data_IF_288308375799
#
_entry.id   IF_288308375799
#
_cell.length_a   1.000
_cell.length_b   1.000
_cell.length_c   1.000
_cell.angle_alpha   90.00
_cell.angle_beta   90.00
_cell.angle_gamma   90.00
#
_symmetry.space_group_name_H-M   'P 1'
#
loop_
_entity.id
_entity.type
_entity.pdbx_description
1 polymer ?
#
# COMPACT_ATOMS: atom_id res chain seq x y z
N UNK A 1 -9.65 9.99 6.52
CA UNK A 1 -8.42 10.92 6.45
C UNK A 1 -7.25 10.41 7.47
N UNK A 2 -7.62 10.05 8.79
CA UNK A 2 -6.72 9.54 9.66
C UNK A 2 -6.05 8.04 8.90
N UNK A 3 -6.80 7.51 8.19
CA UNK A 3 -5.69 5.91 7.76
C UNK A 3 -5.26 6.15 6.20
N UNK A 4 -5.99 6.20 5.46
CA UNK A 4 -5.90 6.46 3.77
C UNK A 4 -4.85 7.28 3.31
N UNK A 5 -5.07 8.71 3.64
CA UNK A 5 -4.55 9.89 3.02
C UNK A 5 -3.29 10.05 3.75
N UNK A 6 -2.92 9.99 5.18
CA UNK A 6 -1.93 9.80 5.67
C UNK A 6 -0.97 8.97 5.62
N UNK A 7 -1.11 7.89 5.45
CA UNK A 7 -0.60 6.34 4.85
C UNK A 7 -0.05 6.61 2.85
N UNK A 8 -0.75 7.74 2.78
CA UNK A 8 -0.20 7.85 1.36
C UNK A 8 0.71 9.12 0.67
N UNK A 9 0.62 9.90 2.48
CA UNK A 9 1.17 11.06 2.42
C UNK A 9 2.74 10.87 3.01
N UNK A 10 2.33 9.88 4.00
CA UNK A 10 4.22 9.26 4.19
C UNK A 10 4.74 8.55 3.86
N UNK A 11 3.95 7.62 2.55
CA UNK A 11 4.82 6.80 1.63
C UNK A 11 5.75 7.75 0.78
N UNK A 12 4.52 8.95 0.17
CA UNK A 12 5.46 9.75 -0.70
C UNK A 12 6.41 10.16 0.01
N UNK A 13 6.06 11.07 1.04
CA UNK A 13 7.22 12.04 1.50
C UNK A 13 8.64 11.20 2.27
N UNK A 14 8.20 10.20 2.64
CA UNK A 14 10.08 8.72 3.22
C UNK A 14 10.48 8.78 1.05
N UNK A 15 9.71 8.19 0.63
CA UNK A 15 10.28 8.02 -0.75
C UNK A 15 11.28 9.18 -1.48
N UNK A 16 10.30 10.26 -1.74
CA UNK A 16 11.25 11.32 -1.85
C UNK A 16 11.96 11.73 -1.45
N UNK A 17 12.06 12.24 0.27
CA UNK A 17 12.65 12.53 1.01
C UNK A 17 14.49 11.88 0.63
N UNK A 18 14.08 10.37 0.60
CA UNK A 18 15.32 9.47 0.32
C UNK A 18 16.37 10.17 -0.85
N UNK A 19 15.51 10.49 -1.57
CA UNK A 19 16.29 10.93 -2.75
C UNK A 19 16.69 12.72 -3.07
N UNK A 20 16.37 12.58 -1.83
CA UNK A 20 16.37 14.64 -1.67
C UNK A 20 15.50 15.49 -2.31
N UNK A 21 14.12 14.35 -2.59
CA UNK A 21 13.45 15.15 -3.05
C UNK A 21 12.22 15.82 -2.30
N UNK A 22 11.80 17.25 -2.62
CA UNK A 22 10.27 17.55 -1.86
C UNK A 22 9.06 17.49 -2.68
N UNK A 23 8.49 16.49 -1.73
CA UNK A 23 6.87 16.52 -2.90
C UNK A 23 6.05 17.31 -2.32
N UNK A 24 5.44 18.00 -3.08
CA UNK A 24 4.43 18.67 -2.87
C UNK A 24 2.86 17.58 -2.86
N UNK A 25 2.20 18.29 -2.13
CA UNK A 25 0.61 18.25 -2.14
C UNK A 25 -0.83 18.73 -2.23
N UNK A 26 -0.79 19.63 -3.24
CA UNK A 26 -1.80 20.84 -3.16
C UNK A 26 -3.03 20.50 -2.71
N UNK A 27 -3.91 19.04 -3.33
CA UNK A 27 -4.45 18.59 -2.48
C UNK A 27 -4.55 17.97 -1.36
N UNK A 28 -3.60 18.02 -0.78
CA UNK A 28 -3.99 18.18 1.27
C UNK A 28 -3.54 19.11 1.87
N UNK A 29 -3.38 20.81 1.23
CA UNK A 29 -3.61 21.80 1.89
C UNK A 29 -5.01 21.92 3.40
N UNK A 30 -4.20 22.20 4.13
CA UNK A 30 -5.57 21.83 5.68
C UNK A 30 -6.31 22.83 5.27
N UNK A 31 -6.34 24.07 3.99
CA UNK A 31 -7.49 25.06 4.02
C UNK A 31 -8.29 24.23 2.93
N UNK A 32 -7.96 23.19 2.10
CA UNK A 32 -8.68 22.72 1.31
C UNK A 32 -9.71 21.91 2.21
N UNK A 33 -8.73 21.24 2.83
CA UNK A 33 -9.14 19.74 3.71
C UNK A 33 -10.56 20.33 4.44
N UNK A 34 -10.27 21.93 5.52
CA UNK A 34 -11.22 22.29 6.35
C UNK A 34 -12.54 22.84 5.80
N UNK A 35 -12.33 23.24 4.23
CA UNK A 35 -13.28 23.98 3.26
C UNK A 35 -13.99 23.22 3.24
N UNK A 36 -13.65 21.56 2.48
CA UNK A 36 -14.44 20.57 1.98
C UNK A 36 -15.14 19.46 2.85
N UNK A 37 -14.28 19.35 4.49
CA UNK A 37 -15.32 19.10 5.45
C UNK A 37 -16.45 19.32 5.66
N UNK A 38 -17.25 20.70 4.99
CA UNK A 38 -18.80 20.91 5.57
C UNK A 38 -19.12 20.85 4.11
N UNK A 39 -18.59 20.62 3.22
CA UNK A 39 -19.59 20.65 1.51
C UNK A 39 -20.23 19.09 1.83
N UNK A 40 -21.01 19.01 1.86
CA UNK A 40 -22.82 17.99 1.51
C UNK A 40 -21.86 16.73 0.60
N UNK A 41 -21.60 15.59 0.89
CA UNK A 41 -21.17 14.70 -0.35
C UNK A 41 -21.99 14.76 -1.57
N UNK A 42 -23.17 15.37 -1.43
CA UNK A 42 -24.09 15.02 -2.94
C UNK A 42 -23.22 16.69 -3.71
N UNK A 43 -22.53 17.36 -3.04
CA UNK A 43 -22.46 18.73 -3.68
C UNK A 43 -20.83 18.26 -4.55
N UNK A 44 -19.68 17.14 -3.29
CA UNK A 44 -18.85 16.73 -3.73
C UNK A 44 -18.63 15.78 -4.92
N UNK A 45 -20.12 14.85 -5.07
CA UNK A 45 -20.23 14.04 -6.03
C UNK A 45 -21.34 14.08 -7.00
N UNK A 46 -21.33 15.77 -7.13
CA UNK A 46 -22.28 16.37 -8.51
C UNK A 46 -22.92 15.74 -9.76
N UNK A 47 -24.01 15.53 -9.63
CA UNK A 47 -24.47 14.18 -11.17
C UNK A 47 -23.92 12.87 -11.01
N UNK A 48 -23.61 12.02 -9.21
CA UNK A 48 -23.03 10.78 -9.27
C UNK A 48 -21.48 10.50 -9.75
N UNK A 49 -21.12 11.84 -10.47
CA UNK A 49 -19.66 11.97 -11.61
C UNK A 49 -18.45 11.85 -9.53
N UNK A 50 -17.36 11.10 -9.67
CA UNK A 50 -16.87 11.04 -9.10
C UNK A 50 -15.54 12.05 -9.05
N UNK A 51 -15.26 12.94 -8.30
CA UNK A 51 -14.96 14.04 -8.12
C UNK A 51 -15.46 15.20 -8.95
N UNK A 52 -17.20 15.31 -8.64
CA UNK A 52 -18.04 16.26 -9.47
C UNK A 52 -17.31 17.34 -9.29
N UNK A 53 -17.35 17.96 -8.16
CA UNK A 53 -16.86 19.20 -7.52
C UNK A 53 -15.60 19.98 -7.85
N UNK A 54 -15.08 19.03 -8.06
CA UNK A 54 -13.26 19.61 -8.67
C UNK A 54 -13.56 19.28 -10.05
N UNK A 55 -14.26 18.79 -10.92
CA UNK A 55 -14.35 19.04 -12.20
C UNK A 55 -14.77 20.56 -12.35
N UNK A 56 -16.62 20.67 -12.43
CA UNK A 56 -16.79 21.52 -12.22
C UNK A 56 -15.91 22.86 -11.93
N UNK A 57 -15.31 23.09 -10.89
CA UNK A 57 -13.92 23.88 -10.51
C UNK A 57 -12.86 24.10 -11.68
N UNK A 58 -12.46 23.19 -12.40
CA UNK A 58 -12.06 23.03 -13.60
C UNK A 58 -12.14 23.49 -15.09
N UNK A 59 -13.51 23.55 -14.78
CA UNK A 59 -14.55 24.63 -16.08
C UNK A 59 -13.92 25.72 -16.82
N UNK A 60 -13.54 25.38 -18.01
CA UNK A 60 -12.72 26.81 -18.43
C UNK A 60 -11.36 26.80 -18.00
N UNK A 61 -10.78 26.21 -17.18
CA UNK A 61 -9.45 26.38 -16.92
C UNK A 61 -8.79 25.05 -17.56
N UNK A 62 -9.39 23.45 -17.69
CA UNK A 62 -8.98 22.50 -18.68
C UNK A 62 -9.78 21.85 -20.03
N UNK A 63 -9.54 21.63 -20.45
CA UNK A 63 -9.64 20.82 -21.72
C UNK A 63 -11.03 19.68 -21.36
N UNK A 64 -12.52 19.75 -21.91
CA UNK A 64 -13.12 18.54 -21.78
C UNK A 64 -12.72 17.21 -21.68
N UNK A 65 -11.55 16.95 -22.21
CA UNK A 65 -11.18 15.58 -22.36
C UNK A 65 -10.26 15.19 -21.50
N UNK A 66 -9.56 16.10 -20.75
CA UNK A 66 -8.64 15.99 -19.51
C UNK A 66 -10.13 16.15 -18.60
N UNK A 67 -10.77 17.12 -17.98
CA UNK A 67 -11.68 16.80 -16.95
C UNK A 67 -12.74 16.37 -16.36
N UNK A 68 -13.43 15.70 -18.13
CA UNK A 68 -14.24 14.40 -17.79
C UNK A 68 -13.49 13.21 -18.22
N UNK A 69 -12.18 12.88 -18.10
CA UNK A 69 -11.42 11.58 -18.14
C UNK A 69 -11.50 10.84 -17.25
N UNK A 70 -12.29 9.47 -17.50
CA UNK A 70 -12.03 8.11 -16.65
C UNK A 70 -11.13 7.73 -15.98
N UNK A 71 -11.54 7.47 -14.35
CA UNK A 71 -9.99 7.06 -13.47
C UNK A 71 -9.68 5.78 -14.10
N UNK A 72 -7.79 6.16 -14.96
CA UNK A 72 -7.56 4.97 -14.99
C UNK A 72 -6.79 4.76 -13.50
N UNK A 73 -6.63 3.46 -13.15
CA UNK A 73 -5.97 2.22 -12.38
C UNK A 73 -4.32 2.47 -12.43
N UNK A 74 -3.34 1.95 -11.48
CA UNK A 74 -2.14 2.32 -11.92
C UNK A 74 -2.20 0.81 -12.43
N UNK A 75 -1.41 0.44 -13.36
CA UNK A 75 -0.94 -0.64 -13.89
C UNK A 75 -1.00 -1.34 -12.80
N UNK A 76 -1.72 -3.32 -12.88
CA UNK A 76 -0.96 -3.97 -12.49
C UNK A 76 0.09 -4.65 -13.14
N UNK A 77 1.17 -5.46 -12.48
CA UNK A 77 1.80 -6.39 -12.55
C UNK A 77 1.13 -7.54 -13.15
N UNK A 78 1.35 -8.10 -14.32
CA UNK A 78 0.87 -9.38 -14.96
C UNK A 78 1.79 -10.45 -15.45
N UNK A 79 3.09 -10.05 -14.82
CA UNK A 79 4.53 -10.30 -15.84
C UNK A 79 4.59 -11.56 -14.97
N UNK A 80 4.77 -12.21 -15.70
CA UNK A 80 5.02 -14.19 -15.12
C UNK A 80 6.08 -14.38 -14.59
N UNK A 81 7.30 -13.46 -15.61
CA UNK A 81 8.81 -13.54 -14.78
C UNK A 81 8.75 -13.07 -13.59
N UNK A 82 8.10 -11.99 -13.17
CA UNK A 82 8.87 -11.04 -11.99
C UNK A 82 7.48 -12.31 -11.22
N UNK A 83 6.91 -12.76 -11.77
CA UNK A 83 6.15 -13.59 -10.57
C UNK A 83 7.42 -14.82 -10.06
N UNK A 84 7.63 -15.46 -10.99
CA UNK A 84 8.50 -16.47 -10.52
C UNK A 84 9.92 -16.05 -9.83
N UNK A 85 10.22 -15.16 -10.04
CA UNK A 85 11.26 -14.45 -8.97
C UNK A 85 10.81 -14.01 -7.74
N UNK A 86 9.70 -13.28 -7.85
CA UNK A 86 9.38 -13.35 -6.17
C UNK A 86 9.01 -15.10 -5.69
N UNK A 87 8.26 -15.72 -5.92
CA UNK A 87 8.25 -17.08 -5.77
C UNK A 87 9.65 -17.41 -5.40
N UNK A 88 10.91 -17.87 -6.35
CA UNK A 88 12.22 -18.37 -6.30
C UNK A 88 12.52 -17.48 -4.89
N UNK A 89 12.30 -16.28 -5.00
CA UNK A 89 12.74 -15.71 -3.47
C UNK A 89 12.50 -16.07 -2.05
N UNK A 90 11.24 -16.11 -2.10
CA UNK A 90 10.67 -17.17 -1.08
C UNK A 90 10.98 -18.13 -0.62
N UNK A 91 10.95 -18.87 -1.66
CA UNK A 91 11.59 -20.48 -1.11
C UNK A 91 12.85 -20.11 -0.52
N UNK A 92 13.60 -19.25 -1.05
CA UNK A 92 15.26 -18.93 -0.53
C UNK A 92 14.76 -18.71 0.64
N UNK A 93 13.77 -17.61 1.35
CA UNK A 93 13.78 -17.57 2.70
C UNK A 93 13.19 -18.59 3.26
N UNK A 94 12.03 -19.33 3.12
CA UNK A 94 11.58 -20.26 3.43
C UNK A 94 12.28 -21.45 4.00
N UNK A 95 13.65 -21.48 2.98
CA UNK A 95 14.83 -21.98 3.40
C UNK A 95 15.91 -21.99 4.35
N UNK A 96 15.90 -20.69 4.72
CA UNK A 96 16.70 -19.96 5.19
C UNK A 96 16.57 -20.12 6.65
N UNK A 97 16.81 -21.00 7.76
CA UNK A 97 16.73 -21.00 8.97
C UNK A 97 16.80 -19.61 9.46
N UNK A 98 17.73 -18.98 9.28
CA UNK A 98 18.10 -17.90 9.66
C UNK A 98 17.23 -16.40 9.60
N UNK A 99 16.16 -16.99 8.65
CA UNK A 99 15.66 -16.07 8.21
C UNK A 99 14.68 -15.31 9.37
N UNK A 100 14.48 -13.80 9.36
CA UNK A 100 13.84 -13.19 10.86
C UNK A 100 12.32 -13.75 10.67
N UNK A 101 11.68 -13.80 9.45
CA UNK A 101 10.13 -13.83 9.64
C UNK A 101 9.99 -15.16 9.85
N UNK A 102 10.62 -16.13 9.70
CA UNK A 102 9.80 -17.46 9.73
C UNK A 102 8.78 -17.57 11.18
N UNK A 103 9.32 -17.02 11.83
CA UNK A 103 8.17 -17.71 13.48
C UNK A 103 6.41 -16.46 13.23
N UNK A 104 6.83 -15.85 12.48
CA UNK A 104 5.81 -15.36 11.95
C UNK A 104 4.62 -16.12 10.80
N UNK A 105 5.53 -17.08 10.10
CA UNK A 105 4.84 -17.94 9.27
C UNK A 105 4.18 -19.35 9.77
N UNK A 106 3.28 -19.53 8.82
CA UNK A 106 3.05 -20.85 9.13
C UNK A 106 3.63 -21.75 7.82
N UNK A 107 4.35 -22.53 7.44
CA UNK A 107 5.34 -22.89 6.54
C UNK A 107 4.28 -23.75 5.38
N UNK A 108 3.59 -24.91 5.98
CA UNK A 108 2.65 -25.39 5.29
C UNK A 108 1.49 -24.56 4.09
N UNK A 109 1.35 -23.32 4.78
CA UNK A 109 0.22 -22.29 4.64
C UNK A 109 0.69 -21.61 3.43
N UNK A 110 2.10 -21.40 3.52
CA UNK A 110 3.11 -20.42 2.54
C UNK A 110 3.02 -21.50 1.42
N UNK A 111 3.98 -22.71 1.45
CA UNK A 111 4.13 -23.57 0.88
C UNK A 111 2.74 -24.08 -0.63
N UNK A 112 1.65 -23.87 0.39
CA UNK A 112 0.55 -24.42 -0.51
C UNK A 112 -0.29 -22.38 -1.24
N UNK A 113 0.47 -21.25 -0.40
CA UNK A 113 0.25 -20.44 -1.04
C UNK A 113 0.94 -20.05 -2.36
N UNK A 114 2.24 -20.72 -2.16
CA UNK A 114 3.22 -20.47 -2.99
C UNK A 114 3.09 -21.39 -4.50
N UNK A 115 2.24 -22.12 -4.38
CA UNK A 115 1.70 -23.53 -5.32
C UNK A 115 0.56 -23.20 -5.89
N UNK A 116 -0.43 -22.31 -5.60
CA UNK A 116 -1.68 -21.90 -5.43
C UNK A 116 -2.15 -20.73 -6.83
N UNK A 117 -2.68 -20.70 -7.23
CA UNK A 117 -3.43 -19.86 -8.50
C UNK A 117 -2.69 -18.48 -8.04
N UNK A 118 -2.28 -17.58 -9.24
CA UNK A 118 -1.60 -16.31 -9.06
C UNK A 118 -3.06 -15.58 -8.23
N UNK A 119 -4.20 -15.74 -8.67
CA UNK A 119 -5.43 -14.75 -8.40
C UNK A 119 -6.52 -15.57 -7.36
N UNK A 120 -6.71 -15.28 -6.26
CA UNK A 120 -6.84 -15.78 -5.44
C UNK A 120 -8.38 -15.18 -5.38
N UNK A 121 -9.16 -14.61 -6.25
CA UNK A 121 -10.11 -13.99 -6.50
C UNK A 121 -10.75 -12.68 -5.59
N UNK A 122 -10.10 -12.94 -4.16
CA UNK A 122 -10.24 -11.46 -3.07
C UNK A 122 -9.55 -10.62 -2.80
N UNK A 123 -9.11 -9.30 -3.07
CA UNK A 123 -8.82 -8.10 -2.73
C UNK A 123 -8.45 -8.41 -1.54
N UNK A 124 -6.64 -8.28 -1.10
CA UNK A 124 -6.38 -8.47 0.73
C UNK A 124 -6.48 -7.00 0.91
N UNK A 125 -7.28 -6.69 2.34
CA UNK A 125 -7.23 -5.56 3.17
C UNK A 125 -7.85 -4.34 1.89
N UNK A 126 -8.60 -4.72 1.51
CA UNK A 126 -9.13 -3.28 0.54
C UNK A 126 -8.38 -2.93 -0.57
N UNK A 127 -7.40 -3.62 -0.95
CA UNK A 127 -6.07 -3.00 -1.86
C UNK A 127 -6.30 -4.40 -3.16
N UNK A 128 -5.62 -4.09 -4.04
CA UNK A 128 -5.98 -4.93 -5.38
C UNK A 128 -4.62 -5.69 -5.24
N UNK A 129 -4.96 -6.36 -4.12
CA UNK A 129 -3.65 -7.37 -4.28
C UNK A 129 -3.93 -8.64 -4.98
N UNK A 130 -3.19 -9.17 -5.66
CA UNK A 130 -3.05 -10.43 -6.04
C UNK A 130 -1.55 -11.69 -5.61
N UNK A 131 -1.39 -13.19 -5.78
CA UNK A 131 -0.29 -13.67 -4.84
C UNK A 131 0.71 -12.73 -5.36
N UNK A 132 1.68 -12.68 -6.32
CA UNK A 132 2.76 -11.64 -6.45
C UNK A 132 3.18 -10.47 -5.35
N UNK A 133 1.79 -9.59 -5.16
CA UNK A 133 2.06 -8.89 -4.35
C UNK A 133 2.08 -8.90 -2.82
N UNK A 134 1.48 -10.10 -2.54
CA UNK A 134 1.51 -10.77 -1.38
C UNK A 134 2.63 -11.14 -0.92
N UNK A 135 3.48 -12.14 -1.96
CA UNK A 135 4.93 -12.11 -1.96
C UNK A 135 6.08 -11.52 -2.08
N UNK A 136 5.55 -10.25 -2.41
CA UNK A 136 6.76 -9.04 -2.37
C UNK A 136 6.68 -8.58 -0.74
N UNK A 137 5.40 -8.25 -0.32
CA UNK A 137 5.28 -8.10 0.55
C UNK A 137 6.10 -8.58 2.21
N UNK A 138 5.96 -10.53 1.96
CA UNK A 138 6.28 -10.87 2.54
C UNK A 138 8.12 -10.66 2.37
N UNK A 139 8.18 -10.77 1.27
CA UNK A 139 9.81 -10.63 1.48
C UNK A 139 10.64 -9.37 1.94
N UNK A 140 9.47 -8.31 1.54
CA UNK A 140 10.26 -7.05 2.33
C UNK A 140 9.87 -6.78 3.89
N UNK A 141 9.15 -7.47 4.60
CA UNK A 141 9.14 -7.67 5.65
C UNK A 141 9.78 -8.39 6.04
N UNK A 142 11.08 -9.52 5.66
CA UNK A 142 11.58 -10.34 5.94
C UNK A 142 13.08 -9.25 5.86
N UNK A 143 13.11 -8.89 5.09
CA UNK A 143 14.21 -7.43 4.13
C UNK A 143 14.17 -6.74 5.52
N UNK A 144 12.89 -5.88 5.96
CA UNK A 144 13.13 -4.80 6.93
C UNK A 144 13.28 -5.18 8.48
N UNK A 145 13.31 -6.91 8.48
CA UNK A 145 13.20 -7.39 9.83
C UNK A 145 15.25 -7.72 10.11
N UNK A 146 15.87 -8.04 8.90
CA UNK A 146 17.07 -8.20 8.83
C UNK A 146 18.10 -6.92 8.44
N UNK A 147 17.37 -6.18 8.09
CA UNK A 147 18.02 -4.63 7.76
C UNK A 147 18.25 -3.97 9.18
N UNK A 148 16.94 -3.70 9.97
CA UNK A 148 17.16 -3.09 10.76
C UNK A 148 17.39 -3.99 12.17
N UNK A 149 17.94 -5.20 12.39
CA UNK A 149 18.20 -6.06 13.68
C UNK A 149 17.41 -6.42 14.41
N UNK A 150 15.99 -6.23 14.03
CA UNK A 150 14.60 -6.41 15.01
C UNK A 150 14.83 -7.42 15.17
N UNK A 151 14.64 -7.39 16.57
CA UNK A 151 14.59 -8.52 17.82
C UNK A 151 13.17 -8.81 18.30
N UNK A 152 12.61 -9.88 18.31
CA UNK A 152 11.78 -10.80 18.58
C UNK A 152 12.05 -10.68 20.22
N UNK A 153 10.93 -10.31 20.76
CA UNK A 153 10.56 -10.65 22.00
C UNK A 153 9.64 -11.43 22.33
N UNK A 154 10.25 -12.29 23.38
CA UNK A 154 8.80 -13.52 23.83
C UNK A 154 7.66 -12.53 24.59
N UNK A 155 6.60 -13.18 25.15
CA UNK A 155 5.57 -12.38 25.51
C UNK A 155 6.01 -12.04 26.83
N UNK A 156 6.74 -13.55 27.97
CA UNK A 156 7.19 -12.53 29.16
C UNK A 156 8.05 -11.79 29.46
N UNK A 157 8.72 -11.16 28.87
CA UNK A 157 9.72 -9.91 28.10
C UNK A 157 8.74 -8.65 28.33
N UNK A 158 8.02 -8.68 26.88
CA UNK A 158 7.02 -7.65 26.90
C UNK A 158 6.14 -7.18 28.41
N UNK A 159 5.82 -8.31 29.29
CA UNK A 159 5.37 -7.84 31.01
C UNK A 159 6.38 -7.46 31.27
N UNK A 160 7.89 -7.20 31.10
CA UNK A 160 8.93 -6.18 31.97
C UNK A 160 8.93 -4.81 31.69
N UNK A 161 8.54 -4.72 30.17
CA UNK A 161 8.71 -3.63 29.63
C UNK A 161 7.34 -2.28 29.82
N UNK A 162 6.76 -3.29 29.93
CA UNK A 162 4.92 -2.59 30.59
C UNK A 162 4.92 -2.11 31.59
N UNK A 163 5.72 -1.95 32.59
CA UNK A 163 5.71 -1.67 34.27
C UNK A 163 6.73 -0.24 34.61
N UNK A 164 6.81 0.48 33.01
CA UNK A 164 7.18 1.58 33.28
C UNK A 164 6.57 2.88 32.76
#
# INVERSE_FOLDING_TARGET
QKWFMQTLLNRMERTSTHYGLSARVPFADYRIVEYLWNVPWKMKAKGGMVKGLLREAGRGLLPDEILFRRKSPYPKTYDTKYEAVLVKRMCEIMADSSSPILPFLDAKKVERFLSGPSDYGEPWYGQLMAAPQMIAYLIQINYWLKKYEIKILDKIKLKLYNKW
#
